data_IF_536670201600
#
_entry.id   IF_536670201600
#
_cell.length_a   1.000
_cell.length_b   1.000
_cell.length_c   1.000
_cell.angle_alpha   90.00
_cell.angle_beta   90.00
_cell.angle_gamma   90.00
#
_symmetry.space_group_name_H-M   'P 1'
#
loop_
_entity.id
_entity.type
_entity.pdbx_description
1 polymer ?
#
# COMPACT_ATOMS: atom_id res chain seq x y z
N UNK A 1 -16.22 14.10 -21.70
CA UNK A 1 -16.06 14.16 -20.53
C UNK A 1 -17.54 13.84 -19.70
N UNK A 2 -16.90 13.06 -18.31
CA UNK A 2 -17.94 11.86 -17.76
C UNK A 2 -19.08 12.84 -17.04
N UNK A 3 -20.71 12.40 -16.61
CA UNK A 3 -21.33 13.72 -16.02
C UNK A 3 -21.27 12.59 -14.53
N UNK A 4 -20.54 12.10 -14.66
CA UNK A 4 -20.71 11.42 -12.93
C UNK A 4 -19.70 12.50 -12.05
N UNK A 5 -20.53 13.03 -11.21
CA UNK A 5 -19.91 13.99 -10.11
C UNK A 5 -20.31 13.34 -8.30
N UNK A 6 -18.97 13.15 -8.12
CA UNK A 6 -18.70 12.06 -6.49
C UNK A 6 -18.49 13.71 -5.52
N UNK A 7 -19.05 13.81 -4.54
CA UNK A 7 -19.09 14.46 -3.89
C UNK A 7 -18.31 14.03 -2.25
N UNK A 8 -17.87 14.68 -1.27
CA UNK A 8 -17.52 14.58 -0.21
C UNK A 8 -15.94 13.14 -0.48
N UNK A 9 -15.50 13.30 -1.28
CA UNK A 9 -14.31 12.02 -1.35
C UNK A 9 -12.89 12.66 -0.77
N UNK A 10 -12.05 12.20 -0.75
CA UNK A 10 -10.31 12.87 -0.04
C UNK A 10 -9.58 13.04 -1.37
N UNK A 11 -10.48 12.28 -2.62
CA UNK A 11 -9.51 12.23 -4.22
C UNK A 11 -8.40 11.12 -4.04
N UNK A 12 -8.82 10.17 -3.06
CA UNK A 12 -7.67 9.02 -2.86
C UNK A 12 -9.34 7.91 -3.88
N UNK A 13 -8.81 7.68 -4.72
CA UNK A 13 -9.66 6.48 -5.47
C UNK A 13 -8.47 5.16 -6.63
N UNK A 14 -9.02 4.32 -6.77
CA UNK A 14 -8.84 2.83 -7.15
C UNK A 14 -9.62 2.32 -8.96
N UNK A 15 -9.04 2.51 -9.86
CA UNK A 15 -10.18 2.04 -11.15
C UNK A 15 -10.03 0.52 -10.94
N UNK A 16 -11.13 -0.64 -11.36
CA UNK A 16 -11.09 -1.92 -11.31
C UNK A 16 -10.70 -1.74 -12.81
N UNK A 17 -10.06 -3.06 -13.39
CA UNK A 17 -9.90 -3.55 -14.60
C UNK A 17 -10.78 -3.61 -16.03
N UNK A 18 -12.18 -3.72 -15.17
CA UNK A 18 -13.48 -3.38 -16.22
C UNK A 18 -13.78 -2.29 -16.92
N UNK A 19 -12.58 -0.74 -16.36
CA UNK A 19 -12.46 0.20 -16.89
C UNK A 19 -14.17 0.93 -16.68
N UNK A 20 -14.88 0.73 -15.47
CA UNK A 20 -16.58 1.22 -15.32
C UNK A 20 -16.43 0.97 -13.94
N UNK A 21 -15.55 0.14 -13.43
CA UNK A 21 -16.05 0.44 -11.83
C UNK A 21 -14.84 1.37 -11.13
N UNK A 22 -15.62 2.35 -10.29
CA UNK A 22 -14.11 3.30 -9.42
C UNK A 22 -14.52 2.45 -8.31
N UNK A 23 -13.04 2.88 -7.11
CA UNK A 23 -13.55 2.34 -5.61
C UNK A 23 -13.21 4.40 -5.37
N UNK A 24 -13.55 4.66 -4.48
CA UNK A 24 -13.36 5.77 -4.08
C UNK A 24 -13.44 6.34 -2.65
N UNK A 25 -12.80 7.11 -1.68
CA UNK A 25 -13.17 7.15 -0.34
C UNK A 25 -13.92 8.32 -0.12
N UNK A 26 -14.38 8.44 0.51
CA UNK A 26 -15.28 9.35 1.41
C UNK A 26 -15.21 9.74 2.78
N UNK A 27 -15.43 10.76 3.06
CA UNK A 27 -14.96 11.87 4.58
C UNK A 27 -16.24 11.82 5.46
N UNK A 28 -16.39 11.49 6.28
CA UNK A 28 -17.23 11.62 7.24
C UNK A 28 -17.56 13.41 7.38
N UNK A 29 -18.54 13.72 6.85
CA UNK A 29 -19.04 15.04 6.80
C UNK A 29 -18.59 16.14 8.38
N UNK A 30 -18.42 15.59 9.60
CA UNK A 30 -17.98 16.60 10.96
C UNK A 30 -16.60 16.54 11.07
N UNK A 31 -16.59 15.21 11.55
CA UNK A 31 -15.21 14.94 11.69
C UNK A 31 -13.53 14.96 10.11
N UNK A 32 -14.18 15.22 9.01
CA UNK A 32 -13.56 15.19 7.82
C UNK A 32 -12.48 14.00 7.74
N UNK A 33 -12.88 12.92 8.22
CA UNK A 33 -11.88 11.24 8.62
C UNK A 33 -12.20 10.97 7.35
N UNK A 34 -11.37 10.33 6.86
CA UNK A 34 -11.47 9.38 5.87
C UNK A 34 -11.96 7.86 6.67
N UNK A 35 -13.36 7.02 6.33
CA UNK A 35 -13.84 6.22 7.25
C UNK A 35 -14.18 5.04 6.27
N UNK A 36 -14.53 5.62 4.83
CA UNK A 36 -15.62 4.71 3.98
C UNK A 36 -14.90 4.88 2.52
N UNK A 37 -15.42 3.45 2.07
CA UNK A 37 -14.91 2.96 0.74
C UNK A 37 -16.21 2.73 0.06
N UNK A 38 -16.59 3.63 -1.51
CA UNK A 38 -17.47 3.47 -1.61
C UNK A 38 -17.31 2.24 -3.44
N UNK A 39 -17.64 1.94 -3.79
CA UNK A 39 -17.45 1.81 -5.10
C UNK A 39 -19.01 2.00 -5.83
N UNK A 40 -18.72 2.61 -6.95
CA UNK A 40 -19.10 3.67 -8.14
C UNK A 40 -19.35 2.89 -9.18
N UNK A 41 -20.23 2.87 -9.92
CA UNK A 41 -20.54 2.22 -11.83
C UNK A 41 -20.63 3.50 -12.25
N UNK A 42 -19.36 3.85 -13.70
CA UNK A 42 -19.51 4.85 -14.23
C UNK A 42 -21.06 5.25 -14.99
N UNK A 43 -21.89 6.50 -15.09
CA UNK A 43 -22.89 6.63 -15.65
C UNK A 43 -23.98 5.93 -14.72
N UNK A 44 -23.65 5.60 -13.58
CA UNK A 44 -25.05 5.74 -12.61
C UNK A 44 -25.13 6.61 -11.79
N UNK A 45 -26.41 6.82 -10.95
CA UNK A 45 -25.92 7.73 -9.79
C UNK A 45 -25.79 7.44 -8.94
N UNK A 46 -24.55 8.56 -8.38
CA UNK A 46 -24.36 8.30 -7.15
C UNK A 46 -24.78 7.56 -5.99
N UNK A 47 -25.91 8.00 -5.94
CA UNK A 47 -27.05 7.92 -4.85
C UNK A 47 -27.27 6.21 -4.31
N UNK A 48 -26.45 5.35 -5.87
CA UNK A 48 -26.47 4.05 -5.57
C UNK A 48 -25.33 3.19 -5.77
N UNK A 49 -24.47 4.32 -5.46
CA UNK A 49 -22.88 3.51 -4.51
C UNK A 49 -23.16 2.71 -3.71
N UNK A 50 -22.29 1.92 -3.89
CA UNK A 50 -22.24 1.05 -2.89
C UNK A 50 -20.87 0.81 -1.58
N UNK A 51 -21.61 1.25 -0.40
CA UNK A 51 -20.65 1.09 0.81
C UNK A 51 -19.93 0.01 0.75
N UNK A 52 -18.89 -0.24 0.36
CA UNK A 52 -17.63 -2.02 0.52
C UNK A 52 -16.70 -1.50 1.48
N UNK A 53 -16.41 -0.90 2.77
CA UNK A 53 -15.76 -0.72 3.85
C UNK A 53 -15.94 0.36 4.33
N UNK A 54 -16.35 0.43 5.62
CA UNK A 54 -16.37 0.83 6.66
C UNK A 54 -15.55 0.79 7.77
N UNK A 55 -14.84 1.73 8.83
CA UNK A 55 -13.95 1.89 9.22
C UNK A 55 -14.29 2.45 10.71
N UNK A 56 -15.07 1.42 11.28
CA UNK A 56 -15.36 2.33 12.60
C UNK A 56 -14.99 2.82 13.95
N UNK A 57 -13.59 2.52 13.77
CA UNK A 57 -12.67 2.62 15.11
C UNK A 57 -12.04 4.43 14.28
N UNK A 58 -12.64 5.22 15.65
CA UNK A 58 -12.03 6.29 15.18
C UNK A 58 -11.27 6.97 15.05
N UNK A 59 -9.86 6.36 15.60
CA UNK A 59 -8.76 6.54 15.22
C UNK A 59 -8.07 6.03 14.37
N UNK A 60 -8.23 5.19 13.56
CA UNK A 60 -7.55 4.98 12.26
C UNK A 60 -8.62 5.69 10.90
N UNK A 61 -7.47 6.32 9.98
CA UNK A 61 -7.96 6.74 8.31
C UNK A 61 -7.64 5.61 7.41
N UNK A 62 -8.90 5.86 6.39
CA UNK A 62 -8.47 4.51 5.66
C UNK A 62 -8.70 5.04 3.98
N UNK A 63 -7.83 4.33 3.70
CA UNK A 63 -7.58 5.13 1.72
C UNK A 63 -7.85 3.62 0.71
N UNK A 64 -8.18 3.93 -0.07
CA UNK A 64 -8.03 2.74 -1.69
C UNK A 64 -7.06 3.44 -2.55
N UNK A 65 -6.04 2.38 -2.95
CA UNK A 65 -5.59 2.42 -4.33
C UNK A 65 -5.12 1.49 -5.25
N UNK A 66 -4.67 1.23 -6.01
CA UNK A 66 -4.32 0.12 -7.18
C UNK A 66 -3.25 -0.21 -7.32
N UNK A 67 -2.70 -1.59 -6.76
CA UNK A 67 -1.37 -1.83 -6.72
C UNK A 67 -1.08 -1.47 -8.34
N UNK A 68 0.37 -1.25 -8.17
CA UNK A 68 1.65 -1.19 -9.14
C UNK A 68 1.51 -2.11 -10.59
N UNK A 69 1.28 -3.40 -9.81
CA UNK A 69 0.78 -4.76 -10.55
C UNK A 69 -0.38 -4.50 -11.65
N UNK A 70 -1.32 -3.45 -11.44
CA UNK A 70 -2.41 -3.36 -11.66
C UNK A 70 -3.63 -4.70 -11.43
N UNK A 71 -3.07 -5.55 -10.08
CA UNK A 71 -3.56 -6.49 -9.61
C UNK A 71 -4.64 -6.60 -9.22
N UNK A 72 -4.56 -6.02 -8.18
CA UNK A 72 -5.16 -5.53 -6.99
C UNK A 72 -5.59 -3.78 -6.82
N UNK A 73 -6.77 -3.76 -6.38
CA UNK A 73 -7.02 -2.78 -5.18
C UNK A 73 -6.91 -3.42 -3.69
N UNK A 74 -6.55 -2.05 -3.34
CA UNK A 74 -5.68 -2.30 -1.68
C UNK A 74 -6.70 -1.22 -1.01
N UNK A 75 -7.68 -1.84 0.21
CA UNK A 75 -7.79 -0.62 1.34
C UNK A 75 -6.79 -0.61 2.30
N UNK A 76 -6.40 0.02 2.79
CA UNK A 76 -5.18 0.50 3.79
C UNK A 76 -6.11 1.55 5.11
N UNK A 77 -6.07 1.05 6.00
CA UNK A 77 -6.37 1.49 7.19
C UNK A 77 -5.21 1.72 8.30
N UNK A 78 -5.06 2.90 8.91
CA UNK A 78 -3.44 3.25 9.65
C UNK A 78 -4.45 3.77 10.43
N UNK A 79 -3.75 4.11 11.69
CA UNK A 79 -3.61 4.69 13.17
C UNK A 79 -2.77 5.44 13.12
N UNK A 80 -1.97 5.91 14.40
CA UNK A 80 -0.48 6.42 14.71
C UNK A 80 0.45 5.71 14.28
N UNK A 81 0.46 4.32 15.29
CA UNK A 81 0.70 2.72 15.61
C UNK A 81 0.13 1.70 14.94
N UNK A 82 -0.79 1.65 14.49
CA UNK A 82 -1.04 0.68 13.90
C UNK A 82 -2.15 0.24 12.66
N UNK A 83 -1.65 -0.74 11.85
CA UNK A 83 -2.42 -1.02 10.28
C UNK A 83 -3.13 -2.06 9.75
N UNK A 84 -3.90 -1.77 8.85
CA UNK A 84 -4.51 -3.23 8.27
C UNK A 84 -4.91 -2.95 6.99
N UNK A 85 -4.60 -3.97 6.17
CA UNK A 85 -4.71 -4.00 4.51
C UNK A 85 -6.11 -4.96 4.01
N UNK A 86 -6.38 -4.80 3.50
CA UNK A 86 -7.67 -5.95 2.84
C UNK A 86 -7.49 -5.12 1.24
N UNK A 87 -7.73 -6.63 0.19
CA UNK A 87 -7.52 -6.78 -1.10
C UNK A 87 -8.35 -7.02 -1.66
N UNK A 88 -8.57 -6.71 -2.87
CA UNK A 88 -9.44 -7.53 -3.90
C UNK A 88 -9.01 -7.27 -5.32
N UNK A 89 -9.33 -8.05 -6.38
CA UNK A 89 -8.42 -8.97 -7.42
C UNK A 89 -9.31 -7.96 -8.02
N UNK A 90 -8.55 -6.66 -8.97
CA UNK A 90 -8.85 -5.57 -9.59
C UNK A 90 -9.74 -5.68 -11.00
N UNK A 91 -9.76 -7.49 -11.45
CA UNK A 91 -10.57 -7.89 -12.41
C UNK A 91 -12.18 -8.70 -12.06
N UNK A 92 -12.37 -8.22 -10.65
CA UNK A 92 -12.85 -8.51 -10.13
C UNK A 92 -13.82 -7.81 -9.05
N UNK A 93 -14.27 -6.79 -9.46
CA UNK A 93 -14.94 -5.72 -8.19
C UNK A 93 -15.94 -6.26 -8.11
N UNK A 94 -16.57 -7.09 -7.96
CA UNK A 94 -17.97 -7.14 -7.56
C UNK A 94 -17.70 -8.31 -6.14
N UNK A 95 -16.26 -9.38 -6.12
CA UNK A 95 -16.18 -9.88 -5.13
C UNK A 95 -15.81 -9.03 -3.52
N UNK A 96 -15.72 -9.69 -3.05
CA UNK A 96 -14.99 -9.17 -0.84
C UNK A 96 -14.07 -8.63 -1.19
N UNK A 97 -13.60 -7.68 -0.35
CA UNK A 97 -12.01 -7.54 -0.01
C UNK A 97 -12.26 -8.70 0.84
N UNK A 98 -10.78 -9.50 0.44
CA UNK A 98 -10.00 -10.03 1.73
C UNK A 98 -9.50 -9.56 2.41
N UNK A 99 -9.65 -9.30 4.09
CA UNK A 99 -8.20 -9.15 4.78
C UNK A 99 -7.18 -9.78 4.67
N UNK A 100 -6.31 -9.19 4.86
CA UNK A 100 -4.71 -9.50 4.49
C UNK A 100 -4.28 -9.68 5.45
N UNK A 101 -4.21 -8.90 6.76
CA UNK A 101 -3.84 -9.52 7.78
C UNK A 101 -5.07 -8.71 9.07
N UNK A 102 -5.22 -9.23 10.47
CA UNK A 102 -5.98 -8.76 11.22
C UNK A 102 -5.06 -7.25 11.94
N UNK A 103 -5.41 -6.14 12.29
CA UNK A 103 -4.43 -5.18 12.83
C UNK A 103 -4.35 -5.94 14.62
N UNK A 104 -2.93 -5.34 14.68
CA UNK A 104 -2.32 -5.88 15.84
C UNK A 104 -1.66 -4.37 16.50
N UNK A 105 -2.34 -4.35 17.73
CA UNK A 105 -1.92 -3.24 18.49
C UNK A 105 0.27 -2.67 18.31
N UNK A 106 0.31 -1.39 17.71
CA UNK A 106 1.29 -1.68 17.61
C UNK A 106 2.75 -2.13 16.67
N UNK A 107 1.95 -2.75 15.94
CA UNK A 107 2.47 -3.17 14.38
C UNK A 107 1.54 -2.73 12.97
N UNK A 108 2.67 -2.07 12.45
CA UNK A 108 2.53 -1.59 11.44
C UNK A 108 2.89 -2.13 9.96
N UNK A 109 2.25 -2.31 9.12
CA UNK A 109 2.48 -2.26 7.70
C UNK A 109 1.92 -2.10 6.58
N UNK A 110 2.58 -2.39 5.27
CA UNK A 110 2.12 -1.86 3.93
C UNK A 110 2.50 -3.02 3.26
N UNK A 111 1.47 -3.05 2.10
CA UNK A 111 1.87 -4.40 1.06
C UNK A 111 1.77 -4.03 -0.27
N UNK A 112 3.03 -4.68 -1.12
CA UNK A 112 2.75 -4.38 -2.37
C UNK A 112 2.98 -5.36 -3.46
N UNK A 113 2.02 -5.83 -3.95
CA UNK A 113 2.44 -7.13 -4.67
C UNK A 113 3.50 -6.79 -6.37
N UNK A 114 3.89 -7.40 -6.38
CA UNK A 114 4.45 -8.01 -7.58
C UNK A 114 4.64 -10.04 -8.12
N UNK A 115 4.47 -10.08 -9.55
CA UNK A 115 4.29 -11.90 -9.72
C UNK A 115 3.36 -12.45 -8.64
N UNK A 116 3.95 -13.53 -8.10
CA UNK A 116 2.80 -14.47 -6.91
C UNK A 116 2.88 -14.05 -5.59
N UNK A 117 3.79 -13.21 -5.77
CA UNK A 117 3.71 -12.31 -3.98
C UNK A 117 3.85 -11.02 -3.82
N UNK A 118 3.04 -11.05 -1.99
CA UNK A 118 2.94 -10.36 -1.85
C UNK A 118 4.51 -9.20 -1.22
N UNK A 119 4.82 -8.45 -0.92
CA UNK A 119 5.72 -8.13 -0.07
C UNK A 119 5.57 -7.03 0.92
N UNK A 120 6.08 -6.99 1.99
CA UNK A 120 5.73 -6.16 3.19
C UNK A 120 6.84 -5.79 4.03
N UNK A 121 6.34 -4.20 3.80
CA UNK A 121 7.06 -3.22 4.87
C UNK A 121 7.11 -3.49 6.42
N UNK A 122 7.12 -4.23 7.35
CA UNK A 122 6.50 -3.53 8.73
C UNK A 122 7.81 -3.69 9.83
N UNK A 123 7.27 -2.94 10.80
CA UNK A 123 7.78 -3.38 12.51
C UNK A 123 7.40 -4.42 13.20
N UNK A 124 7.12 -5.49 12.69
CA UNK A 124 6.75 -6.55 13.44
C UNK A 124 7.84 -7.34 14.16
N UNK A 125 7.90 -8.11 15.52
CA UNK A 125 8.91 -8.34 16.03
C UNK A 125 9.81 -7.78 16.39
N UNK A 126 9.63 -6.04 17.05
CA UNK A 126 10.66 -4.91 17.60
C UNK A 126 11.43 -4.50 16.51
N UNK A 127 11.32 -4.61 15.05
CA UNK A 127 11.52 -4.17 13.98
C UNK A 127 11.51 -2.95 13.76
N UNK A 128 11.96 -2.06 14.60
CA UNK A 128 11.47 -0.49 14.85
C UNK A 128 11.31 0.49 13.46
N UNK A 129 13.06 -0.17 12.89
CA UNK A 129 13.18 0.19 11.63
C UNK A 129 12.80 -0.10 10.38
N UNK A 130 11.94 -1.39 10.50
CA UNK A 130 11.26 -1.89 9.76
C UNK A 130 12.10 -2.92 9.31
N UNK A 131 11.38 -3.70 8.87
CA UNK A 131 12.00 -4.71 7.85
C UNK A 131 10.91 -5.48 6.64
N UNK A 132 11.59 -6.01 5.41
CA UNK A 132 10.59 -6.48 4.22
C UNK A 132 10.84 -7.73 4.40
N UNK A 133 9.59 -8.02 4.06
CA UNK A 133 9.51 -9.75 4.08
C UNK A 133 8.29 -9.88 2.77
N UNK A 134 8.08 -11.57 2.64
CA UNK A 134 7.24 -11.23 1.60
C UNK A 134 6.44 -12.62 1.68
N UNK A 135 4.97 -12.90 1.10
CA UNK A 135 4.38 -14.02 1.28
C UNK A 135 3.83 -14.06 -0.43
N UNK A 136 3.34 -15.84 -0.20
CA UNK A 136 2.89 -15.95 -1.42
C UNK A 136 1.00 -15.57 -1.27
N UNK A 137 0.60 -15.19 -2.50
CA UNK A 137 -1.08 -14.70 -2.57
C UNK A 137 -2.04 -15.32 -1.42
N UNK A 138 -1.64 -16.77 -1.50
CA UNK A 138 -2.59 -17.85 -1.42
C UNK A 138 -2.89 -17.74 0.37
N UNK A 139 -1.56 -17.35 0.84
CA UNK A 139 -1.33 -17.26 2.23
C UNK A 139 -0.48 -16.25 2.76
N UNK A 140 -1.59 -15.51 3.38
CA UNK A 140 -1.06 -14.09 3.98
C UNK A 140 -1.18 -14.08 5.00
N UNK A 141 -1.04 -14.96 6.23
CA UNK A 141 -1.28 -14.74 7.15
C UNK A 141 0.35 -14.78 7.32
N UNK A 142 0.73 -14.40 9.15
CA UNK A 142 2.03 -13.97 9.16
C UNK A 142 3.25 -14.52 9.27
N UNK A 143 2.54 -16.22 10.13
CA UNK A 143 3.45 -17.03 10.13
C UNK A 143 4.23 -17.73 8.92
N UNK A 144 3.47 -17.14 7.64
CA UNK A 144 4.17 -17.34 6.44
C UNK A 144 4.72 -16.26 5.49
N UNK A 145 5.21 -15.42 6.29
CA UNK A 145 6.16 -14.37 5.79
C UNK A 145 7.89 -14.73 6.22
N UNK A 146 8.13 -14.80 5.11
CA UNK A 146 10.02 -14.82 4.75
C UNK A 146 10.58 -13.64 4.68
N UNK A 147 11.83 -13.56 5.24
CA UNK A 147 12.50 -12.59 5.52
C UNK A 147 13.06 -11.88 4.00
N UNK A 148 12.90 -10.90 3.61
CA UNK A 148 13.70 -10.84 2.36
C UNK A 148 14.51 -9.52 2.59
N UNK A 149 14.56 -8.54 3.47
CA UNK A 149 15.60 -7.71 4.27
C UNK A 149 15.54 -7.44 5.67
N UNK A 150 16.46 -8.05 6.58
CA UNK A 150 16.34 -7.89 7.83
C UNK A 150 16.09 -6.60 8.87
N UNK A 151 16.09 -6.65 9.55
CA UNK A 151 15.61 -5.24 10.75
C UNK A 151 17.33 -4.73 10.60
N UNK A 152 17.27 -3.93 10.82
CA UNK A 152 18.66 -2.93 11.13
C UNK A 152 18.66 -1.53 11.77
N UNK A 153 19.59 -1.78 12.72
CA UNK A 153 19.12 -0.99 13.82
C UNK A 153 19.69 0.73 13.38
N UNK A 154 20.78 0.75 12.51
CA UNK A 154 20.74 2.27 11.74
C UNK A 154 20.39 2.82 10.82
N UNK A 155 19.71 1.53 10.06
CA UNK A 155 18.99 1.63 8.59
C UNK A 155 17.40 1.44 8.86
N UNK A 156 16.52 2.79 8.22
CA UNK A 156 15.12 2.71 8.57
C UNK A 156 14.89 2.72 7.19
N UNK A 157 14.36 1.52 6.82
CA UNK A 157 13.00 1.44 5.28
C UNK A 157 11.91 2.30 5.72
N UNK A 158 12.19 3.06 4.73
CA UNK A 158 11.22 4.06 3.96
C UNK A 158 9.91 3.84 3.10
N UNK A 159 10.25 2.77 1.87
CA UNK A 159 9.53 2.54 1.01
C UNK A 159 10.06 1.46 0.09
N UNK A 160 9.37 0.64 -0.69
CA UNK A 160 9.83 -0.05 -1.91
C UNK A 160 9.56 0.44 -3.31
N UNK A 161 9.89 0.31 -4.25
CA UNK A 161 9.29 0.63 -5.58
C UNK A 161 9.84 -1.07 -6.54
N UNK A 162 8.59 -1.79 -6.53
CA UNK A 162 9.42 -3.07 -7.20
C UNK A 162 9.31 -2.71 -8.78
N UNK A 163 10.51 -3.22 -9.58
CA UNK A 163 10.29 -3.28 -11.32
C UNK A 163 10.50 -4.99 -11.54
N UNK A 164 10.58 -4.80 -12.95
CA UNK A 164 10.91 -6.65 -13.50
C UNK A 164 12.15 -6.82 -13.17
N UNK A 165 13.43 -6.30 -13.43
CA UNK A 165 14.65 -6.80 -12.92
C UNK A 165 15.18 -6.48 -11.77
N UNK A 166 14.82 -5.92 -10.47
CA UNK A 166 14.91 -5.38 -9.20
C UNK A 166 13.89 -4.56 -8.46
N UNK A 167 14.18 -5.26 -7.32
CA UNK A 167 13.99 -3.92 -6.42
C UNK A 167 14.46 -2.87 -5.88
N UNK A 168 13.89 -1.52 -5.79
CA UNK A 168 14.43 -0.76 -5.43
C UNK A 168 13.81 -0.40 -3.43
N UNK A 169 14.86 -0.10 -2.96
CA UNK A 169 14.75 -0.23 -1.55
C UNK A 169 14.84 1.54 -0.94
N UNK A 170 13.76 2.80 -0.61
CA UNK A 170 14.29 3.83 -0.30
C UNK A 170 14.61 3.37 1.20
N UNK A 171 15.78 4.07 1.75
CA UNK A 171 15.84 3.31 3.18
C UNK A 171 17.53 5.34 3.68
N UNK A 172 16.66 5.21 4.92
CA UNK A 172 17.46 6.76 5.96
C UNK A 172 18.57 5.85 6.12
N UNK A 173 19.89 6.32 6.65
CA UNK A 173 21.27 6.11 7.12
C UNK A 173 21.63 7.49 7.20
N UNK A 174 21.76 7.32 9.00
CA UNK A 174 22.70 8.50 9.06
C UNK A 174 21.81 10.10 8.93
N UNK A 175 20.47 10.41 8.55
CA UNK A 175 19.72 11.12 8.54
C UNK A 175 19.44 11.54 7.01
N UNK A 176 20.48 10.79 6.60
CA UNK A 176 20.28 11.16 5.06
C UNK A 176 19.39 10.00 4.46
N UNK A 177 18.88 10.32 3.03
CA UNK A 177 17.69 9.37 2.60
C UNK A 177 18.80 8.56 1.33
N UNK A 178 18.91 7.27 1.31
CA UNK A 178 19.77 6.89 -0.27
C UNK A 178 18.65 5.59 -0.75
N UNK A 179 18.90 5.70 -1.42
CA UNK A 179 18.50 4.35 -2.69
C UNK A 179 19.64 3.34 -2.77
N UNK A 180 18.90 1.65 -2.58
CA UNK A 180 19.26 0.60 -2.44
C UNK A 180 18.65 -0.01 -3.41
N UNK A 181 19.61 -0.46 -4.60
CA UNK A 181 18.90 -1.74 -6.35
C UNK A 181 19.49 -2.82 -6.07
N UNK A 182 18.62 -3.46 -5.56
CA UNK A 182 18.49 -5.19 -5.80
C UNK A 182 18.39 -5.75 -6.72
N UNK A 183 19.11 -6.42 -7.56
CA UNK A 183 19.01 -7.07 -9.03
C UNK A 183 18.30 -8.50 -8.50
N UNK A 184 17.36 -9.05 -9.18
CA UNK A 184 16.24 -9.66 -8.50
C UNK A 184 17.50 -11.06 -9.66
N UNK A 185 18.53 -11.23 -10.26
CA UNK A 185 19.16 -12.77 -10.96
C UNK A 185 20.36 -12.47 -9.70
N UNK A 186 20.43 -12.06 -8.66
CA UNK A 186 21.37 -12.89 -7.12
C UNK A 186 22.79 -11.77 -7.77
N UNK A 187 23.23 -10.74 -8.38
CA UNK A 187 23.64 -9.60 -8.31
C UNK A 187 23.84 -8.94 -6.82
N UNK A 188 24.91 -8.82 -6.54
CA UNK A 188 25.15 -7.54 -5.97
C UNK A 188 24.31 -6.64 -5.47
N UNK A 189 24.07 -6.19 -4.31
CA UNK A 189 22.91 -4.97 -4.44
C UNK A 189 24.32 -3.74 -4.16
N UNK A 190 23.67 -2.60 -4.70
CA UNK A 190 24.06 -1.17 -4.54
C UNK A 190 23.57 -0.08 -4.45
N UNK A 191 24.29 1.36 -3.82
CA UNK A 191 23.65 2.34 -3.48
C UNK A 191 23.88 3.27 -4.65
N UNK A 192 22.93 4.13 -5.06
CA UNK A 192 23.31 5.16 -5.63
C UNK A 192 24.31 6.30 -4.93
N UNK A 193 25.16 6.48 -6.02
CA UNK A 193 26.02 7.43 -5.33
C UNK A 193 26.01 9.07 -5.97
N UNK A 194 25.98 9.89 -5.22
CA UNK A 194 25.76 11.31 -6.03
C UNK A 194 27.10 11.83 -5.05
N UNK A 195 27.30 13.18 -5.69
CA UNK A 195 28.64 14.11 -5.79
C UNK A 195 28.23 14.82 -4.14
N UNK A 196 27.33 15.62 -4.10
CA UNK A 196 26.82 16.11 -2.74
C UNK A 196 26.96 15.31 -1.69
N UNK A 197 27.61 16.31 -0.26
CA UNK A 197 27.76 15.26 0.82
C UNK A 197 26.38 14.90 1.97
N UNK A 198 25.59 16.40 1.45
CA UNK A 198 24.12 16.25 1.71
C UNK A 198 23.10 16.50 0.40
N UNK A 199 22.03 15.41 0.22
CA UNK A 199 21.03 15.31 -0.73
C UNK A 199 19.73 14.87 -0.13
N UNK A 200 18.68 14.89 -1.23
CA UNK A 200 17.57 14.34 -0.54
C UNK A 200 17.44 13.31 -2.14
N UNK A 201 16.54 12.27 -2.23
CA UNK A 201 16.40 11.60 -3.15
C UNK A 201 15.23 10.53 -2.65
N UNK A 202 14.45 10.24 -4.14
CA UNK A 202 13.47 9.26 -3.90
C UNK A 202 12.73 8.99 -4.93
N UNK A 203 12.05 7.84 -5.38
CA UNK A 203 11.83 7.18 -6.99
C UNK A 203 10.01 8.11 -7.08
N UNK A 204 9.73 7.95 -8.34
CA UNK A 204 9.16 9.10 -8.73
C UNK A 204 7.63 8.13 -9.58
N UNK A 205 6.78 8.46 -9.44
CA UNK A 205 5.41 7.79 -10.26
C UNK A 205 5.95 6.52 -11.54
N UNK A 206 6.80 5.60 -11.54
CA UNK A 206 6.78 5.03 -12.95
C UNK A 206 5.99 4.09 -12.76
N UNK A 207 5.37 4.10 -14.16
CA UNK A 207 4.12 2.72 -14.90
C UNK A 207 4.99 1.47 -15.77
#
# INVERSE_FOLDING_TARGET
ILKDEITNTSGTFAWANDNSTLFYTNRDTQTLRNDKIFKHKIGDNTVNDKLVFHETDETFYTNVSKSKSKKFIIISSSSTLTSESQFLLSDKPDDQFTLFKKRERGVEYSISHFEDHFYIITNKDDAFNYKLLKTELKNTSSENWIEVIGHRENVLIEGIDIFKDFLVVSERFNGLNRINIKPWNGSESYYLKFESETFSCYTTGNL
#
